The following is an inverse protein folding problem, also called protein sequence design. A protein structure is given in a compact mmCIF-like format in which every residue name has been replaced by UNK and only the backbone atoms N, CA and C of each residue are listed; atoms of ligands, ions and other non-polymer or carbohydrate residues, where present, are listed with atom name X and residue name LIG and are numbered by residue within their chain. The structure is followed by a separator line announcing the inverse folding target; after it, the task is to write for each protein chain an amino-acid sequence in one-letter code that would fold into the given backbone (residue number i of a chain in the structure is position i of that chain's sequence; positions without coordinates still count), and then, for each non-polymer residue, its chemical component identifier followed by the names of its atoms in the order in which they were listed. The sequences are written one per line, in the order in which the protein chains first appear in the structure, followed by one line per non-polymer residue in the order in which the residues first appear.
data_IF_125889606498
#
_entry.id   IF_125889606498
#
_cell.length_a   1.000
_cell.length_b   1.000
_cell.length_c   1.000
_cell.angle_alpha   90.00
_cell.angle_beta   90.00
_cell.angle_gamma   90.00
#
_symmetry.space_group_name_H-M   'P 1'
#
loop_
_entity.id
_entity.type
_entity.pdbx_description
1 polymer ?
#
# COMPACT_ATOMS: atom_id res chain seq x y z
N UNK A 1 -0.58 31.46 26.05
CA UNK A 1 0.90 30.94 26.06
C UNK A 1 1.05 29.43 25.91
N UNK A 2 -0.32 28.94 26.54
CA UNK A 2 -0.90 27.30 26.18
C UNK A 2 -0.46 26.90 25.00
N UNK A 3 -0.71 27.94 24.19
CA UNK A 3 -0.81 27.90 22.51
C UNK A 3 0.34 26.98 21.91
N UNK A 4 1.69 27.49 22.41
CA UNK A 4 2.98 27.07 21.89
C UNK A 4 3.40 25.86 22.08
N UNK A 5 3.09 25.69 23.48
CA UNK A 5 3.07 23.79 23.54
C UNK A 5 2.51 22.82 23.70
N UNK A 6 1.11 23.46 23.03
CA UNK A 6 -0.24 22.88 22.54
C UNK A 6 0.45 22.26 20.98
N UNK A 7 0.87 23.67 20.01
CA UNK A 7 1.18 23.42 18.87
C UNK A 7 2.51 22.33 18.99
N UNK A 8 3.59 22.59 19.92
CA UNK A 8 4.72 21.51 19.89
C UNK A 8 4.34 20.22 20.20
N UNK A 9 3.23 19.96 20.78
CA UNK A 9 3.02 18.18 20.93
C UNK A 9 2.10 18.10 19.67
N UNK A 10 1.07 19.07 19.49
CA UNK A 10 0.36 18.45 17.59
C UNK A 10 1.16 18.20 16.92
N UNK A 11 2.69 18.98 16.69
CA UNK A 11 3.39 18.41 15.82
C UNK A 11 4.12 17.63 16.09
N UNK A 12 4.27 17.08 17.12
CA UNK A 12 5.20 15.84 17.42
C UNK A 12 4.56 14.82 17.25
N UNK A 13 3.06 14.94 17.76
CA UNK A 13 2.22 13.90 17.14
C UNK A 13 1.73 13.26 15.92
N UNK A 14 1.65 14.36 15.20
CA UNK A 14 1.79 14.29 13.23
C UNK A 14 3.63 13.96 12.66
N UNK A 15 3.94 14.01 13.59
CA UNK A 15 5.34 13.84 13.02
C UNK A 15 6.19 11.95 13.11
N UNK A 16 4.79 11.44 14.23
CA UNK A 16 4.99 10.10 14.30
C UNK A 16 4.46 9.64 13.49
N UNK A 17 3.28 10.46 13.46
CA UNK A 17 1.82 9.62 12.33
C UNK A 17 2.43 9.03 10.75
N UNK A 18 3.48 10.70 10.56
CA UNK A 18 4.13 10.72 9.54
C UNK A 18 5.17 9.63 9.24
N UNK A 19 6.04 9.41 10.23
CA UNK A 19 6.66 8.31 10.29
C UNK A 19 6.12 6.86 10.09
N UNK A 20 4.80 6.72 10.64
CA UNK A 20 4.02 5.42 10.95
C UNK A 20 3.41 5.09 9.29
N UNK A 21 2.79 6.11 9.09
CA UNK A 21 2.49 6.30 7.84
C UNK A 21 3.43 5.96 6.74
N UNK A 22 4.99 6.37 6.73
CA UNK A 22 5.90 5.64 5.98
C UNK A 22 6.15 4.76 6.02
N UNK A 23 6.24 3.62 7.26
CA UNK A 23 6.60 2.21 7.44
C UNK A 23 5.40 1.04 7.37
N UNK A 24 4.09 1.91 7.36
CA UNK A 24 3.23 1.22 6.47
C UNK A 24 3.29 1.22 5.04
N UNK A 25 3.89 2.39 4.09
CA UNK A 25 4.04 2.15 2.91
C UNK A 25 5.49 1.51 2.27
N UNK A 26 5.81 1.66 3.24
CA UNK A 26 6.91 0.57 3.11
C UNK A 26 7.02 -0.93 2.87
N UNK A 27 5.87 -2.03 4.23
CA UNK A 27 5.74 -2.88 4.37
C UNK A 27 4.90 -2.94 3.20
N UNK A 28 3.88 -2.30 2.54
CA UNK A 28 2.98 -2.39 1.56
C UNK A 28 3.79 -2.69 0.24
N UNK A 29 4.90 -1.73 -0.27
CA UNK A 29 5.73 -1.93 -1.17
C UNK A 29 6.26 -3.14 -0.91
N UNK A 30 6.84 -3.93 0.08
CA UNK A 30 7.45 -5.32 0.06
C UNK A 30 6.16 -6.20 -0.34
N UNK A 31 5.19 -6.26 0.19
CA UNK A 31 3.71 -6.89 -0.46
C UNK A 31 3.72 -7.31 -1.92
N UNK A 32 3.73 -5.91 -2.74
CA UNK A 32 3.63 -5.34 -3.96
C UNK A 32 4.33 -6.46 -4.74
N UNK A 33 5.45 -6.23 -4.33
CA UNK A 33 7.15 -6.84 -4.81
C UNK A 33 7.07 -8.21 -4.44
N UNK A 34 6.46 -8.76 -3.23
CA UNK A 34 5.79 -10.76 -3.08
C UNK A 34 5.19 -11.05 -4.36
N UNK A 35 3.64 -10.14 -3.85
CA UNK A 35 2.63 -10.04 -5.04
C UNK A 35 2.85 -10.84 -6.59
N UNK A 36 3.81 -9.62 -6.82
CA UNK A 36 4.28 -9.54 -8.16
C UNK A 36 5.42 -10.38 -9.13
N UNK A 37 6.06 -10.89 -7.95
CA UNK A 37 6.67 -12.73 -7.92
C UNK A 37 5.56 -13.41 -7.71
N UNK A 38 4.79 -13.52 -7.56
CA UNK A 38 3.78 -15.04 -7.40
C UNK A 38 3.03 -14.69 -8.44
N UNK A 39 2.94 -13.53 -9.01
CA UNK A 39 1.87 -13.59 -10.34
C UNK A 39 2.85 -13.59 -11.17
N UNK A 40 4.49 -13.66 -11.63
CA UNK A 40 4.94 -13.83 -12.64
C UNK A 40 5.71 -15.17 -12.28
N UNK A 41 5.14 -15.93 -11.27
CA UNK A 41 5.43 -17.27 -11.32
C UNK A 41 4.64 -18.02 -11.85
N UNK A 42 3.19 -17.64 -11.46
CA UNK A 42 2.42 -18.16 -11.63
C UNK A 42 1.57 -18.14 -13.33
N UNK A 43 2.35 -17.10 -13.87
CA UNK A 43 1.86 -16.84 -15.35
C UNK A 43 3.16 -17.85 -15.92
N UNK A 44 3.83 -18.15 -15.57
CA UNK A 44 4.94 -19.16 -15.77
C UNK A 44 4.21 -20.47 -15.79
N UNK A 45 3.97 -21.07 -14.72
CA UNK A 45 2.80 -22.19 -14.45
C UNK A 45 1.94 -22.31 -15.44
N UNK A 46 1.36 -21.34 -15.79
CA UNK A 46 0.03 -21.14 -16.34
C UNK A 46 0.58 -21.71 -18.02
N UNK A 47 1.64 -21.23 -18.22
CA UNK A 47 2.11 -20.77 -19.63
C UNK A 47 2.80 -22.65 -20.20
N UNK A 48 3.21 -22.72 -18.90
CA UNK A 48 4.48 -24.36 -18.98
C UNK A 48 2.73 -25.52 -19.11
N UNK A 49 1.95 -24.87 -17.74
CA UNK A 49 0.59 -26.03 -17.60
C UNK A 49 -0.31 -26.60 -19.19
N UNK A 50 -0.43 -25.10 -19.69
CA UNK A 50 -1.10 -24.90 -20.96
C UNK A 50 -0.50 -25.83 -21.75
N UNK A 51 0.97 -26.10 -22.39
CA UNK A 51 1.31 -26.80 -22.83
C UNK A 51 1.45 -28.60 -22.69
N UNK A 52 1.37 -28.80 -21.47
CA UNK A 52 0.90 -29.98 -21.08
C UNK A 52 -0.72 -30.52 -20.99
N UNK A 53 -1.34 -29.60 -20.41
CA UNK A 53 -2.87 -30.23 -20.05
C UNK A 53 -3.24 -29.45 -21.03
N UNK A 54 -4.61 -29.87 -20.71
CA UNK A 54 -6.40 -29.16 -21.22
C UNK A 54 -6.78 -29.19 -20.33
N UNK A 55 -8.34 -28.28 -20.19
CA UNK A 55 -9.33 -28.55 -19.82
C UNK A 55 -9.70 -27.92 -18.19
N UNK A 56 -9.73 -29.17 -17.14
CA UNK A 56 -9.70 -28.49 -15.92
C UNK A 56 -8.73 -28.46 -15.31
N UNK A 57 -7.44 -28.05 -15.59
CA UNK A 57 -6.41 -27.49 -15.23
C UNK A 57 -6.79 -26.19 -15.28
N UNK A 58 -6.60 -26.01 -16.28
CA UNK A 58 -7.11 -24.43 -17.04
C UNK A 58 -8.25 -23.41 -16.16
N UNK A 59 -9.03 -24.06 -16.05
CA UNK A 59 -10.42 -23.25 -14.85
C UNK A 59 -9.40 -23.14 -13.58
N UNK A 60 -9.09 -23.63 -13.18
CA UNK A 60 -7.95 -23.77 -11.78
C UNK A 60 -7.00 -22.44 -12.07
N UNK A 61 -6.41 -22.54 -13.10
CA UNK A 61 -5.38 -21.12 -12.77
C UNK A 61 -6.20 -20.10 -13.79
N UNK A 62 -7.20 -20.07 -14.26
CA UNK A 62 -8.44 -18.53 -14.33
C UNK A 62 -8.61 -18.41 -13.11
N UNK A 63 -9.06 -19.13 -11.90
CA UNK A 63 -9.20 -18.83 -10.76
C UNK A 63 -8.26 -18.27 -9.80
N UNK A 64 -7.02 -18.48 -10.30
CA UNK A 64 -6.04 -18.06 -9.61
C UNK A 64 -5.72 -16.95 -10.05
N UNK A 65 -5.99 -16.73 -11.09
CA UNK A 65 -5.44 -15.02 -12.10
C UNK A 65 -6.59 -14.17 -11.34
N UNK A 66 -8.30 -14.92 -11.60
CA UNK A 66 -9.10 -13.61 -10.92
C UNK A 66 -8.57 -13.30 -9.28
N UNK A 67 -8.43 -14.50 -8.78
CA UNK A 67 -7.89 -14.11 -7.27
C UNK A 67 -6.19 -12.97 -7.09
N UNK A 68 -5.72 -13.00 -8.01
CA UNK A 68 -4.54 -11.85 -8.16
C UNK A 68 -4.79 -10.72 -8.21
N UNK A 69 -5.77 -10.57 -9.54
CA UNK A 69 -6.27 -9.61 -9.84
C UNK A 69 -6.93 -8.83 -8.43
N UNK A 70 -7.73 -9.72 -8.08
CA UNK A 70 -8.35 -8.54 -6.85
C UNK A 70 -7.64 -8.49 -5.61
N UNK A 71 -6.71 -9.53 -5.70
CA UNK A 71 -5.22 -9.16 -4.49
C UNK A 71 -4.90 -7.23 -5.18
N UNK A 72 -4.41 -7.25 -6.40
CA UNK A 72 -3.96 -6.33 -7.11
C UNK A 72 -4.65 -5.02 -6.99
N UNK A 73 -5.92 -4.98 -6.96
CA UNK A 73 -6.73 -3.81 -6.27
C UNK A 73 -6.76 -3.61 -5.57
N UNK A 74 -6.96 -4.39 -4.23
CA UNK A 74 -6.73 -4.17 -2.90
C UNK A 74 -5.29 -3.64 -2.55
N UNK A 75 -4.41 -4.19 -3.34
CA UNK A 75 -2.88 -3.35 -2.85
C UNK A 75 -2.97 -1.98 -3.43
N UNK A 76 -3.53 -1.58 -4.47
CA UNK A 76 -3.55 -0.29 -5.23
C UNK A 76 -4.71 0.52 -4.54
N UNK A 77 -5.39 0.05 -3.80
CA UNK A 77 -6.68 0.85 -3.28
C UNK A 77 -6.19 1.70 -1.96
N UNK A 78 -5.47 0.60 -1.02
CA UNK A 78 -4.65 0.53 -0.03
C UNK A 78 -3.16 2.06 0.14
N UNK A 79 -2.83 1.36 -1.00
CA UNK A 79 -1.83 2.54 -1.04
C UNK A 79 -2.43 3.49 -1.30
N UNK A 80 -3.02 3.80 -2.41
CA UNK A 80 -3.73 5.11 -2.19
C UNK A 80 -4.65 5.86 -1.01
N UNK A 81 -4.88 4.93 -0.04
CA UNK A 81 -5.34 5.51 1.00
C UNK A 81 -4.02 5.90 1.99
N UNK A 82 -3.15 5.12 2.29
CA UNK A 82 -2.13 5.55 2.84
C UNK A 82 -1.20 6.57 1.93
N UNK A 83 -1.19 7.12 0.67
CA UNK A 83 -0.67 8.68 0.12
C UNK A 83 -1.47 9.35 0.32
N UNK A 84 -3.05 9.70 0.51
CA UNK A 84 -3.69 10.26 0.60
C UNK A 84 -3.77 10.90 2.26
N UNK A 85 -3.50 9.80 3.20
CA UNK A 85 -3.24 9.86 4.36
C UNK A 85 -1.86 10.81 4.95
N UNK A 86 -0.87 10.41 3.84
CA UNK A 86 0.29 11.00 3.92
C UNK A 86 0.36 12.71 3.45
N UNK A 87 -0.63 13.06 2.94
CA UNK A 87 -0.88 14.32 2.27
C UNK A 87 -1.80 15.40 3.70
N UNK A 88 -2.52 14.41 3.95
CA UNK A 88 -3.69 15.51 5.17
C UNK A 88 -2.72 15.48 6.47
N UNK A 89 -1.87 14.43 6.81
CA UNK A 89 -1.00 14.67 7.61
C UNK A 89 0.82 16.30 7.52
N UNK A 90 0.67 16.03 6.12
CA UNK A 90 1.66 17.01 5.74
C UNK A 90 0.73 17.93 5.52
N UNK A 91 -0.33 18.19 5.50
CA UNK A 91 -0.88 19.62 5.50
C UNK A 91 -1.13 20.38 6.77
N UNK A 92 -1.00 19.29 7.51
CA UNK A 92 -1.80 19.91 9.08
C UNK A 92 -0.47 20.05 9.66
N UNK A 93 0.42 19.36 9.08
CA UNK A 93 1.45 19.71 10.14
C UNK A 93 2.04 21.12 9.62
N UNK A 94 2.29 21.60 8.29
CA UNK A 94 1.99 22.63 7.33
C UNK A 94 1.56 23.82 8.16
N UNK A 95 0.29 23.74 8.53
CA UNK A 95 -0.85 24.35 8.71
C UNK A 95 -0.56 25.09 10.48
N UNK A 96 0.30 23.89 11.53
CA UNK A 96 0.63 24.61 12.43
C UNK A 96 2.47 25.08 12.66
N UNK A 97 2.56 24.83 11.31
CA UNK A 97 4.07 25.35 11.11
C UNK A 97 3.87 27.16 10.71
N UNK A 98 2.60 27.12 10.38
CA UNK A 98 2.34 28.67 9.51
C UNK A 98 1.78 29.19 10.74
N UNK A 99 0.96 28.71 11.77
CA UNK A 99 0.43 29.32 13.05
C UNK A 99 1.72 29.69 14.18
N UNK A 100 2.65 29.03 14.40
CA UNK A 100 3.86 29.33 14.99
C UNK A 100 4.75 30.60 14.79
N UNK A 101 4.83 30.89 13.24
CA UNK A 101 5.05 32.28 12.65
C UNK A 101 4.18 33.50 13.18
#
# INVERSE_FOLDING_TARGET
MTNNQDNYQKRMLLEEQLKDNKKKQAKLEEIENTHQDIENHSRYLKETVHKIFTGQYNTNLEQLHYFEKQNTKYLDKRKHTLLEEEINLKLQKQKLETKEK
#
